data_IF_697025278351
#
_entry.id   IF_697025278351
#
_cell.length_a   1.000
_cell.length_b   1.000
_cell.length_c   1.000
_cell.angle_alpha   90.00
_cell.angle_beta   90.00
_cell.angle_gamma   90.00
#
_symmetry.space_group_name_H-M   'P 1'
#
loop_
_entity.id
_entity.type
_entity.pdbx_description
1 polymer ?
#
# COMPACT_ATOMS: atom_id res chain seq x y z
N UNK A 1 -7.26 -15.12 16.29
CA UNK A 1 -7.45 -13.49 16.23
C UNK A 1 -8.57 -13.01 15.70
N UNK A 2 -9.33 -11.91 16.93
CA UNK A 2 -10.26 -11.27 16.86
C UNK A 2 -10.51 -9.84 16.01
N UNK A 3 -10.86 -8.80 16.01
CA UNK A 3 -10.61 -7.02 15.42
C UNK A 3 -10.77 -7.44 17.02
N UNK A 4 -10.71 -6.20 17.23
CA UNK A 4 -10.62 -5.18 19.02
C UNK A 4 -12.10 -4.82 18.97
N UNK A 5 -12.61 -4.94 20.48
CA UNK A 5 -13.92 -4.23 20.27
C UNK A 5 -13.96 -2.42 19.85
N UNK A 6 -13.06 -2.02 20.61
CA UNK A 6 -12.51 -0.75 20.12
C UNK A 6 -12.83 -0.89 18.31
N UNK A 7 -12.16 -1.06 17.50
CA UNK A 7 -12.11 -0.85 16.02
C UNK A 7 -13.55 -1.27 15.41
N UNK A 8 -14.39 -2.77 16.39
CA UNK A 8 -15.00 -3.14 15.56
C UNK A 8 -16.44 -2.02 15.74
N UNK A 9 -16.38 -0.92 16.63
CA UNK A 9 -17.29 -0.07 17.11
C UNK A 9 -16.46 1.57 16.95
N UNK A 10 -15.59 1.29 16.62
CA UNK A 10 -14.65 3.42 16.41
C UNK A 10 -14.82 2.96 14.82
N UNK A 11 -14.44 2.20 13.74
CA UNK A 11 -13.99 2.53 12.40
C UNK A 11 -15.77 2.98 12.00
N UNK A 12 -16.70 2.22 11.97
CA UNK A 12 -17.67 3.43 10.92
C UNK A 12 -17.78 4.58 11.52
N UNK A 13 -16.88 5.30 12.18
CA UNK A 13 -17.24 6.60 13.00
C UNK A 13 -15.79 7.00 12.47
N UNK A 14 -14.67 6.56 12.49
CA UNK A 14 -13.46 7.09 11.85
C UNK A 14 -13.42 7.43 10.24
N UNK A 15 -13.92 6.62 9.34
CA UNK A 15 -14.51 6.67 8.51
C UNK A 15 -15.62 7.53 7.98
N UNK A 16 -16.19 7.97 8.84
CA UNK A 16 -17.39 9.39 8.78
C UNK A 16 -16.92 10.90 9.01
N UNK A 17 -15.34 11.01 8.89
CA UNK A 17 -14.69 12.11 9.21
C UNK A 17 -14.74 12.36 10.91
N UNK A 18 -14.97 13.76 11.41
CA UNK A 18 -14.70 14.85 12.25
C UNK A 18 -14.81 14.19 13.33
N UNK A 19 -15.81 13.04 13.35
CA UNK A 19 -16.06 12.78 14.69
C UNK A 19 -14.98 11.83 15.71
N UNK A 20 -13.93 11.61 14.97
CA UNK A 20 -13.01 10.57 15.74
C UNK A 20 -11.01 10.48 14.73
N UNK A 21 -10.54 10.14 15.98
CA UNK A 21 -9.53 10.29 15.03
C UNK A 21 -9.13 8.80 14.41
N UNK A 22 -8.09 9.20 13.21
CA UNK A 22 -7.93 7.92 12.71
C UNK A 22 -6.49 7.22 13.62
N UNK A 23 -7.21 6.08 14.25
CA UNK A 23 -6.78 5.35 15.53
C UNK A 23 -6.18 4.01 14.63
N UNK A 24 -5.71 3.59 13.63
CA UNK A 24 -5.29 2.31 12.75
C UNK A 24 -3.46 2.86 12.85
N UNK A 25 -3.05 1.69 12.56
CA UNK A 25 -1.67 1.49 12.21
C UNK A 25 -0.57 1.79 13.61
N UNK A 26 -1.15 1.31 14.22
CA UNK A 26 -0.18 1.43 15.68
C UNK A 26 -0.78 3.60 16.42
N UNK A 27 -1.73 4.05 15.94
CA UNK A 27 -2.00 5.43 16.19
C UNK A 27 -2.98 4.99 17.26
N UNK A 28 -2.65 6.34 18.21
CA UNK A 28 -3.98 6.25 19.14
C UNK A 28 -4.01 8.07 19.34
N UNK A 29 -5.10 8.71 19.53
CA UNK A 29 -5.62 10.22 19.85
C UNK A 29 -4.32 10.93 19.35
N UNK A 30 -3.87 10.98 18.19
CA UNK A 30 -2.91 11.65 17.50
C UNK A 30 -1.31 11.34 17.91
N UNK A 31 -1.70 10.42 18.93
CA UNK A 31 -0.13 9.45 19.56
C UNK A 31 0.40 8.28 18.59
N UNK A 32 1.60 7.57 19.18
CA UNK A 32 1.86 6.42 18.47
C UNK A 32 1.74 5.84 20.05
N UNK A 33 0.77 4.87 19.65
CA UNK A 33 1.14 3.98 20.68
C UNK A 33 2.19 3.02 21.46
N UNK A 34 2.96 2.44 20.85
CA UNK A 34 4.38 2.09 20.81
C UNK A 34 5.80 3.49 21.36
N UNK A 35 5.38 4.70 21.03
CA UNK A 35 6.08 5.43 21.36
C UNK A 35 5.56 5.96 22.88
N UNK A 36 4.26 6.24 22.73
CA UNK A 36 3.91 7.08 24.45
C UNK A 36 3.32 5.76 25.05
N UNK A 37 4.03 4.54 24.85
CA UNK A 37 4.16 3.40 26.39
C UNK A 37 2.47 3.04 26.49
N UNK A 38 1.36 3.64 25.42
CA UNK A 38 0.52 3.23 25.78
C UNK A 38 -0.21 2.03 25.01
N UNK A 39 -1.06 0.82 25.28
CA UNK A 39 -1.42 -0.40 24.55
C UNK A 39 -2.28 0.28 23.33
N UNK A 40 -1.64 -0.28 22.21
CA UNK A 40 -2.82 -0.20 20.96
C UNK A 40 -4.24 -0.92 21.17
N UNK A 41 -4.80 0.05 21.13
CA UNK A 41 -6.20 0.23 21.34
C UNK A 41 -6.99 -1.30 19.97
N UNK A 42 -6.23 -0.46 18.55
CA UNK A 42 -6.51 -1.20 17.45
C UNK A 42 -6.26 -2.54 17.59
N UNK A 43 -5.61 -3.20 18.52
CA UNK A 43 -4.28 -4.26 18.04
C UNK A 43 -5.77 -5.73 18.17
N UNK A 44 -5.70 -6.67 17.12
CA UNK A 44 -6.02 -8.17 17.27
C UNK A 44 -5.80 -8.91 18.40
N UNK A 45 -6.75 -9.66 18.77
CA UNK A 45 -6.58 -10.21 20.02
C UNK A 45 -5.36 -11.28 19.90
N UNK A 46 -5.35 -11.43 18.62
CA UNK A 46 -4.09 -12.61 18.39
C UNK A 46 -2.60 -12.06 17.78
N UNK A 47 -3.28 -10.43 17.38
CA UNK A 47 -1.65 -9.54 17.08
C UNK A 47 -1.60 -9.31 15.29
N UNK A 48 -1.24 -8.40 14.72
CA UNK A 48 -0.95 -8.76 13.33
C UNK A 48 -0.23 -9.63 13.41
N UNK A 49 0.34 -9.94 11.72
CA UNK A 49 1.06 -10.43 10.92
C UNK A 49 2.17 -10.93 11.37
N UNK A 50 3.52 -9.72 11.45
CA UNK A 50 4.91 -9.88 12.48
C UNK A 50 4.52 -10.61 13.26
N UNK A 51 3.32 -10.20 14.32
CA UNK A 51 3.55 -10.74 15.61
C UNK A 51 3.40 -12.05 15.13
N UNK A 52 2.78 -12.87 14.55
CA UNK A 52 3.02 -14.16 14.30
C UNK A 52 4.09 -14.82 14.05
N UNK A 53 4.72 -14.02 12.72
CA UNK A 53 6.09 -14.59 12.12
C UNK A 53 7.09 -14.30 13.43
N UNK A 54 7.60 -13.22 14.51
CA UNK A 54 7.95 -13.29 15.50
C UNK A 54 8.10 -14.57 16.45
N UNK A 55 6.58 -14.80 17.01
CA UNK A 55 6.36 -16.10 17.64
C UNK A 55 7.10 -17.31 16.92
N UNK A 56 7.08 -17.27 15.61
CA UNK A 56 7.62 -18.54 14.83
C UNK A 56 8.87 -18.93 14.20
N UNK A 57 9.86 -17.75 14.46
CA UNK A 57 11.12 -17.19 14.74
C UNK A 57 11.31 -17.25 12.95
N UNK A 58 10.17 -16.53 11.83
CA UNK A 58 10.23 -15.67 10.95
C UNK A 58 11.28 -14.59 10.75
N UNK A 59 11.81 -14.23 10.46
CA UNK A 59 12.33 -12.94 10.15
C UNK A 59 11.78 -12.13 9.17
N UNK A 60 11.62 -10.66 9.64
CA UNK A 60 10.96 -9.79 8.65
C UNK A 60 11.48 -8.15 8.97
N UNK A 61 11.00 -7.33 8.07
CA UNK A 61 11.68 -6.31 7.93
C UNK A 61 10.90 -4.72 7.29
N UNK A 62 10.38 -3.93 7.65
CA UNK A 62 9.21 -3.31 7.30
C UNK A 62 9.99 -1.65 6.88
N UNK A 63 9.48 -1.35 5.35
CA UNK A 63 9.59 -0.07 4.75
C UNK A 63 8.27 0.59 4.89
N UNK A 64 7.68 1.60 5.18
CA UNK A 64 7.07 2.55 5.21
C UNK A 64 5.67 2.17 6.11
N UNK A 65 4.55 1.06 6.24
CA UNK A 65 3.68 0.47 6.98
C UNK A 65 3.99 0.22 8.31
N UNK A 66 3.23 0.92 9.32
CA UNK A 66 3.52 0.79 10.84
C UNK A 66 4.57 1.67 11.38
N UNK A 67 5.21 2.19 10.62
CA UNK A 67 6.17 3.13 10.47
C UNK A 67 6.06 4.24 10.08
N UNK A 68 5.87 5.14 11.52
CA UNK A 68 5.71 6.57 11.52
C UNK A 68 6.41 7.52 11.06
N UNK A 69 6.62 8.36 10.18
CA UNK A 69 7.28 9.12 9.78
C UNK A 69 7.42 11.03 10.13
N UNK A 70 8.40 10.80 11.18
CA UNK A 70 7.81 12.78 11.84
C UNK A 70 8.93 13.07 10.27
N UNK A 71 7.74 14.49 9.94
CA UNK A 71 8.99 15.27 9.23
C UNK A 71 9.20 16.34 9.39
N UNK A 72 10.34 17.04 8.68
CA UNK A 72 10.90 18.19 9.23
C UNK A 72 10.05 19.52 8.87
N UNK A 73 8.74 19.27 8.33
CA UNK A 73 8.57 20.41 7.48
C UNK A 73 6.37 20.20 8.39
N UNK A 74 6.11 19.13 8.81
CA UNK A 74 5.21 18.82 9.94
C UNK A 74 5.01 20.20 11.20
N UNK A 75 4.02 20.75 11.18
CA UNK A 75 3.64 21.90 12.00
C UNK A 75 4.22 21.30 13.39
N UNK A 76 4.85 22.29 14.42
CA UNK A 76 5.07 21.55 15.66
C UNK A 76 4.18 21.12 17.20
N UNK A 77 4.09 20.55 17.29
CA UNK A 77 3.02 19.52 18.17
C UNK A 77 2.89 19.85 19.25
N UNK A 78 2.26 21.46 19.58
CA UNK A 78 2.16 22.14 20.69
C UNK A 78 1.41 21.95 21.62
N UNK A 79 0.86 20.62 21.25
CA UNK A 79 -0.42 20.09 22.33
C UNK A 79 0.91 19.14 23.07
N UNK A 80 0.41 19.28 24.88
CA UNK A 80 1.49 19.06 26.04
C UNK A 80 0.71 17.60 26.20
N UNK A 81 1.29 16.46 26.37
CA UNK A 81 0.81 15.12 25.96
C UNK A 81 -0.13 15.28 27.76
N UNK A 82 -1.73 15.16 27.04
CA UNK A 82 -2.35 14.76 28.24
C UNK A 82 -2.50 13.98 29.40
N UNK A 83 -1.71 12.81 29.05
CA UNK A 83 -1.60 11.36 29.99
C UNK A 83 0.01 11.34 29.01
N UNK A 84 0.89 10.40 30.18
CA UNK A 84 2.24 9.93 29.55
C UNK A 84 3.22 10.66 30.38
N UNK A 85 4.47 10.40 29.95
CA UNK A 85 5.97 11.28 30.32
C UNK A 85 5.89 12.48 29.34
N UNK A 86 6.70 13.64 29.26
CA UNK A 86 6.89 14.66 28.85
C UNK A 86 7.38 13.99 27.24
N UNK A 87 7.00 14.05 26.15
CA UNK A 87 7.62 13.87 25.06
C UNK A 87 8.62 14.34 24.99
N UNK A 88 10.06 13.98 24.22
CA UNK A 88 11.15 14.56 23.90
C UNK A 88 11.12 15.07 22.79
N UNK A 89 11.58 16.66 23.16
CA UNK A 89 11.08 18.03 22.18
C UNK A 89 11.45 17.45 20.89
N UNK A 90 11.11 17.84 19.97
CA UNK A 90 10.99 17.31 18.31
C UNK A 90 12.46 17.58 17.80
N UNK A 91 12.94 16.88 17.06
CA UNK A 91 13.77 17.29 16.03
C UNK A 91 13.91 18.27 15.31
N UNK A 92 15.19 19.23 15.84
CA UNK A 92 14.97 20.23 15.22
C UNK A 92 15.68 20.47 13.77
N UNK A 93 15.15 20.34 12.60
CA UNK A 93 15.41 20.34 11.37
C UNK A 93 16.53 21.90 10.60
N UNK A 94 17.02 22.08 10.10
CA UNK A 94 17.71 23.12 9.54
C UNK A 94 16.94 23.36 8.18
N UNK A 95 16.85 22.04 7.51
CA UNK A 95 15.97 22.68 6.15
C UNK A 95 14.74 21.18 6.33
N UNK A 96 13.46 22.06 5.44
CA UNK A 96 12.76 21.22 6.10
C UNK A 96 12.27 20.51 4.90
N UNK A 97 12.95 21.15 3.80
CA UNK A 97 12.08 20.53 1.94
C UNK A 97 12.88 20.64 1.24
N UNK A 98 13.52 19.92 0.47
CA UNK A 98 14.63 19.87 -1.07
C UNK A 98 13.83 20.44 -2.35
N UNK A 99 14.40 21.19 -2.56
CA UNK A 99 13.08 22.25 -3.93
C UNK A 99 14.15 21.58 -5.02
N UNK A 100 13.38 21.92 -6.22
CA UNK A 100 14.61 21.64 -7.41
C UNK A 100 15.32 21.99 -7.61
N UNK A 101 16.20 21.28 -8.04
CA UNK A 101 18.00 21.51 -8.54
C UNK A 101 18.85 21.60 -6.86
N UNK A 102 18.04 21.65 -5.60
CA UNK A 102 19.22 21.56 -4.89
C UNK A 102 19.45 20.15 -4.40
N UNK A 103 20.41 19.78 -4.08
CA UNK A 103 20.88 18.29 -3.35
C UNK A 103 20.11 17.91 -2.93
N UNK A 104 19.34 16.40 -3.03
CA UNK A 104 19.07 14.89 -2.54
C UNK A 104 19.90 14.72 -1.14
N UNK A 105 18.75 14.08 -0.29
CA UNK A 105 19.28 13.44 0.58
C UNK A 105 20.63 12.14 0.18
N UNK A 106 21.91 12.00 0.97
CA UNK A 106 22.81 11.37 0.33
C UNK A 106 23.06 10.03 0.11
N UNK A 107 21.83 9.41 0.31
CA UNK A 107 21.35 8.03 0.31
C UNK A 107 20.30 7.46 -1.04
N UNK A 108 19.60 8.94 -1.47
CA UNK A 108 18.96 8.89 -2.32
C UNK A 108 19.21 9.16 -3.68
N UNK A 109 18.82 9.37 -5.22
CA UNK A 109 19.32 9.95 -6.29
C UNK A 109 20.51 9.24 -7.36
N UNK A 110 20.17 9.87 -8.61
CA UNK A 110 20.89 9.30 -9.33
C UNK A 110 21.72 10.11 -10.19
N UNK A 111 23.12 10.72 -10.11
CA UNK A 111 24.03 10.29 -8.95
C UNK A 111 23.34 10.58 -7.71
N UNK A 112 23.82 9.61 -6.45
CA UNK A 112 23.13 10.19 -5.09
C UNK A 112 23.46 11.16 -4.27
N UNK A 113 22.59 11.76 -3.78
CA UNK A 113 22.83 13.17 -3.50
C UNK A 113 23.01 14.43 -4.47
N UNK A 114 22.77 13.83 -5.44
CA UNK A 114 22.25 15.01 -6.98
C UNK A 114 21.55 16.00 -6.86
N UNK A 115 21.35 17.05 -7.75
CA UNK A 115 20.56 17.91 -7.85
C UNK A 115 18.85 17.07 -7.82
N UNK A 116 17.86 17.24 -7.17
CA UNK A 116 16.71 16.77 -7.51
C UNK A 116 16.10 17.26 -8.78
N UNK A 117 15.40 15.88 -9.84
CA UNK A 117 15.30 16.25 -10.69
C UNK A 117 13.25 17.06 -10.54
N UNK A 118 12.66 16.93 -9.61
CA UNK A 118 11.58 17.37 -9.22
C UNK A 118 11.17 18.68 -9.32
N UNK A 119 9.99 19.09 -9.99
CA UNK A 119 9.64 20.44 -9.58
C UNK A 119 8.95 21.07 -8.35
N UNK A 120 8.11 20.11 -7.46
CA UNK A 120 7.67 20.33 -6.49
C UNK A 120 8.91 20.39 -5.25
N UNK A 121 8.24 20.78 -4.04
CA UNK A 121 8.78 20.65 -2.90
C UNK A 121 8.59 19.15 -1.83
N UNK A 122 9.99 18.63 -1.82
CA UNK A 122 10.14 17.49 -1.38
C UNK A 122 10.31 17.21 0.18
N UNK A 123 9.33 16.41 1.14
CA UNK A 123 9.63 16.84 2.32
C UNK A 123 10.85 16.28 2.83
N UNK A 124 11.34 16.54 3.98
CA UNK A 124 12.50 16.09 4.35
C UNK A 124 12.15 15.20 5.75
N UNK A 125 12.69 13.52 5.96
CA UNK A 125 12.58 13.01 6.90
C UNK A 125 13.19 12.97 8.18
N UNK A 126 12.72 13.79 9.16
CA UNK A 126 13.19 14.31 10.64
C UNK A 126 13.81 12.67 11.63
N UNK A 127 12.97 11.20 11.96
CA UNK A 127 13.07 10.27 12.28
C UNK A 127 11.58 9.67 11.78
N UNK A 128 12.19 8.33 11.72
CA UNK A 128 11.38 7.34 11.59
C UNK A 128 10.94 6.20 13.68
N UNK A 129 9.89 6.16 13.32
CA UNK A 129 9.59 5.25 14.62
C UNK A 129 8.53 4.16 14.41
N UNK A 130 8.64 3.03 14.84
CA UNK A 130 7.94 1.66 15.05
C UNK A 130 6.56 1.99 15.82
N UNK A 131 5.89 2.08 14.98
CA UNK A 131 4.13 2.27 15.64
C UNK A 131 3.66 1.16 17.10
N UNK A 132 4.43 -0.39 16.82
CA UNK A 132 4.08 -1.45 17.46
C UNK A 132 5.59 -1.86 17.86
N UNK A 133 5.71 -2.67 18.94
CA UNK A 133 7.13 -2.93 19.82
C UNK A 133 7.24 -3.89 19.36
N UNK A 134 6.49 -4.75 18.67
CA UNK A 134 7.71 -5.93 17.72
C UNK A 134 8.32 -5.35 16.76
N UNK A 135 8.02 -4.07 16.09
CA UNK A 135 8.60 -4.00 14.81
C UNK A 135 10.02 -2.89 15.36
N UNK A 136 10.08 -2.63 16.12
CA UNK A 136 11.26 -1.96 16.88
C UNK A 136 12.55 -2.82 16.44
N UNK A 137 13.47 -2.00 15.35
CA UNK A 137 14.60 -2.94 15.14
C UNK A 137 14.26 -3.11 13.93
N UNK A 138 12.99 -3.46 13.24
CA UNK A 138 12.65 -4.50 12.13
C UNK A 138 12.33 -3.50 10.94
N UNK A 139 12.67 -2.25 11.14
CA UNK A 139 12.83 -1.10 9.98
C UNK A 139 13.79 -0.31 9.54
N UNK A 140 13.44 -0.05 7.93
CA UNK A 140 14.90 0.67 7.65
C UNK A 140 14.69 2.71 8.30
N UNK A 141 15.53 3.12 9.36
CA UNK A 141 15.22 4.70 9.39
C UNK A 141 15.44 5.54 8.39
N UNK A 142 15.57 5.42 7.28
CA UNK A 142 15.86 6.18 6.48
C UNK A 142 14.65 5.91 5.36
N UNK A 143 13.84 5.06 5.62
CA UNK A 143 12.67 4.93 4.58
C UNK A 143 11.08 5.25 4.79
N UNK A 144 10.53 6.48 4.76
CA UNK A 144 9.46 7.07 4.76
C UNK A 144 8.52 6.33 4.54
N UNK A 145 7.13 6.72 5.54
CA UNK A 145 5.97 5.94 5.62
C UNK A 145 5.22 7.47 4.13
N UNK A 146 3.74 7.21 4.66
CA UNK A 146 2.75 8.01 3.88
C UNK A 146 3.45 9.48 3.73
N UNK A 147 3.40 9.96 2.19
CA UNK A 147 3.37 11.13 2.11
C UNK A 147 3.92 10.80 0.10
N UNK A 148 2.46 11.79 -0.55
CA UNK A 148 2.19 11.66 -1.43
C UNK A 148 3.15 12.74 -2.20
N UNK A 149 4.02 14.20 -1.91
CA UNK A 149 4.66 14.95 -2.00
C UNK A 149 6.56 14.09 -2.59
N UNK A 150 6.42 13.13 -1.59
CA UNK A 150 7.54 12.08 -1.24
C UNK A 150 8.15 11.05 -2.59
N UNK A 151 8.28 11.34 -3.63
CA UNK A 151 8.48 10.25 -4.77
C UNK A 151 9.03 8.82 -4.38
N UNK A 152 7.95 7.87 -4.67
CA UNK A 152 7.95 6.38 -4.90
C UNK A 152 9.81 5.79 -5.71
N UNK A 153 10.10 6.85 -6.49
CA UNK A 153 11.45 6.79 -6.67
C UNK A 153 12.66 6.81 -6.30
N UNK A 154 12.06 8.18 -5.01
CA UNK A 154 13.18 7.78 -3.78
C UNK A 154 13.01 6.69 -2.90
N UNK A 155 11.99 6.20 -2.42
CA UNK A 155 11.75 4.99 -1.60
C UNK A 155 11.79 3.88 -1.90
N UNK A 156 12.33 4.15 -3.57
CA UNK A 156 13.03 2.79 -4.40
C UNK A 156 14.17 2.92 -3.88
N UNK A 157 14.74 4.24 -4.28
CA UNK A 157 16.25 4.37 -3.82
C UNK A 157 16.74 3.58 -2.58
N UNK A 158 16.20 3.81 -1.19
CA UNK A 158 16.37 3.40 -0.31
C UNK A 158 16.26 2.17 -0.34
N UNK A 159 15.23 1.41 -0.47
CA UNK A 159 14.65 0.34 -0.26
C UNK A 159 16.18 -0.57 -1.31
N UNK A 160 16.45 -0.01 -2.23
CA UNK A 160 17.66 -0.80 -3.33
C UNK A 160 18.67 -0.71 -2.67
N UNK A 161 18.90 0.33 -1.67
CA UNK A 161 20.35 0.58 -1.02
C UNK A 161 20.64 -0.51 0.32
N UNK A 162 19.82 -0.89 0.45
CA UNK A 162 19.65 -2.31 1.90
C UNK A 162 19.49 -3.46 1.00
N UNK A 163 18.55 -3.89 0.34
CA UNK A 163 18.49 -4.92 -0.68
C UNK A 163 19.65 -4.87 -1.50
N UNK A 164 20.26 -4.27 -2.45
CA UNK A 164 21.91 -4.82 -2.74
C UNK A 164 23.27 -4.85 -1.54
N UNK A 165 22.77 -4.44 -0.19
CA UNK A 165 23.78 -4.91 0.60
C UNK A 165 23.34 -7.09 1.22
N UNK A 166 22.10 -7.00 1.25
CA UNK A 166 21.21 -8.39 1.46
C UNK A 166 22.16 -9.23 -0.18
N UNK A 167 21.74 -8.88 -0.87
CA UNK A 167 22.51 -9.64 -2.45
C UNK A 167 24.11 -10.08 -1.97
N UNK A 168 24.73 -8.66 -1.62
CA UNK A 168 26.29 -8.59 -1.11
C UNK A 168 26.45 -9.85 -0.59
N UNK A 169 25.96 -9.53 0.80
CA UNK A 169 25.64 -10.70 2.25
C UNK A 169 25.45 -12.03 1.61
N UNK A 170 24.43 -12.30 0.83
CA UNK A 170 24.20 -13.33 0.07
C UNK A 170 25.16 -14.24 -0.64
N UNK A 171 25.74 -13.51 -1.43
CA UNK A 171 26.57 -13.68 -2.59
C UNK A 171 28.32 -14.21 -1.50
N UNK A 172 28.41 -13.50 -0.60
CA UNK A 172 29.36 -14.03 0.35
C UNK A 172 29.50 -15.17 1.10
N UNK A 173 27.93 -15.80 1.02
CA UNK A 173 27.41 -17.06 1.29
C UNK A 173 27.08 -16.68 3.02
N UNK A 174 26.56 -15.78 3.13
CA UNK A 174 25.60 -15.25 4.19
C UNK A 174 24.71 -14.35 4.34
N UNK A 175 23.53 -15.36 4.01
CA UNK A 175 21.89 -14.60 3.65
C UNK A 175 21.46 -13.99 4.69
N UNK A 176 21.38 -12.26 4.50
CA UNK A 176 20.48 -11.69 5.87
C UNK A 176 19.65 -10.93 5.32
N UNK A 177 18.89 -11.48 4.09
CA UNK A 177 17.48 -11.00 3.96
C UNK A 177 16.36 -11.43 4.87
N UNK A 178 15.77 -10.51 5.47
CA UNK A 178 14.29 -11.15 6.22
C UNK A 178 13.22 -12.43 5.76
N UNK A 179 12.61 -13.01 6.09
CA UNK A 179 12.30 -13.48 5.15
C UNK A 179 10.83 -13.29 4.68
N UNK A 180 10.34 -12.29 5.63
CA UNK A 180 9.45 -11.33 4.68
C UNK A 180 9.80 -9.74 4.98
N UNK A 181 9.15 -9.31 4.06
CA UNK A 181 9.48 -7.54 3.54
C UNK A 181 8.15 -7.04 3.56
N UNK A 182 7.78 -5.96 4.22
CA UNK A 182 6.82 -5.28 3.86
C UNK A 182 7.14 -4.30 3.26
N UNK A 183 6.84 -3.62 1.97
CA UNK A 183 7.50 -2.86 1.32
C UNK A 183 5.94 -1.52 0.89
N UNK A 184 5.85 -0.36 1.37
CA UNK A 184 4.94 0.49 0.92
C UNK A 184 5.44 1.69 -0.20
N UNK A 185 4.62 1.65 -1.42
CA UNK A 185 4.73 2.36 -2.16
C UNK A 185 3.33 3.46 -2.63
N UNK A 186 3.14 4.80 -1.90
CA UNK A 186 2.03 5.46 -1.66
C UNK A 186 1.35 6.14 -2.98
N UNK A 187 2.60 6.35 -3.34
CA UNK A 187 2.28 8.24 -4.86
C UNK A 187 0.52 7.74 -5.32
N UNK A 188 0.52 6.59 -5.80
CA UNK A 188 -0.60 6.08 -6.24
C UNK A 188 -1.73 6.80 -5.55
N UNK A 189 -1.88 7.04 -4.42
CA UNK A 189 -3.06 7.52 -3.50
C UNK A 189 -3.28 8.91 -4.29
N UNK A 190 -1.96 9.52 -4.82
CA UNK A 190 -2.27 11.25 -5.43
C UNK A 190 -2.53 12.00 -4.31
N UNK A 191 -2.34 13.15 -5.01
CA UNK A 191 -2.30 14.61 -4.16
C UNK A 191 -4.02 15.24 -4.75
N UNK A 192 -4.59 14.20 -5.83
CA UNK A 192 -5.67 14.78 -6.33
C UNK A 192 -5.04 15.95 -7.73
N UNK A 193 -6.24 17.03 -7.47
CA UNK A 193 -4.98 18.31 -8.70
C UNK A 193 -4.73 19.57 -7.65
N UNK A 194 -4.15 18.80 -6.27
CA UNK A 194 -3.61 19.86 -5.45
C UNK A 194 -2.30 20.64 -6.34
N UNK A 195 -2.58 22.30 -6.34
CA UNK A 195 -1.31 22.84 -6.70
C UNK A 195 -0.39 22.75 -6.49
N UNK A 196 0.98 22.92 -7.34
CA UNK A 196 2.13 22.41 -6.93
C UNK A 196 2.24 20.96 -6.20
N UNK A 197 1.63 19.70 -6.81
CA UNK A 197 1.99 18.85 -6.22
C UNK A 197 1.75 17.88 -7.55
N UNK A 198 2.29 16.68 -7.91
CA UNK A 198 2.23 15.86 -8.63
C UNK A 198 0.94 15.76 -9.50
N UNK A 199 0.83 15.45 -10.88
CA UNK A 199 -0.25 15.12 -11.33
C UNK A 199 -0.89 14.11 -11.04
N UNK A 200 -1.99 13.36 -10.70
CA UNK A 200 -2.83 11.96 -10.64
C UNK A 200 -1.64 10.94 -11.51
N UNK A 201 -1.66 11.60 -13.00
CA UNK A 201 -1.04 10.49 -13.86
C UNK A 201 0.90 10.37 -13.37
N UNK A 202 1.16 11.43 -12.74
CA UNK A 202 2.77 11.55 -13.04
C UNK A 202 2.92 10.62 -11.66
N UNK A 203 2.11 10.81 -10.30
CA UNK A 203 2.27 9.86 -9.43
C UNK A 203 1.98 8.57 -9.83
N UNK A 204 1.07 7.98 -10.39
CA UNK A 204 0.87 6.32 -11.08
C UNK A 204 1.78 6.14 -11.56
N UNK A 205 2.25 6.88 -12.40
CA UNK A 205 3.48 6.64 -13.15
C UNK A 205 5.25 6.37 -12.58
N UNK A 206 4.85 6.95 -11.63
CA UNK A 206 5.98 6.95 -10.39
C UNK A 206 6.01 5.96 -9.69
N UNK A 207 5.06 5.28 -9.13
CA UNK A 207 4.94 4.62 -8.62
C UNK A 207 5.22 2.84 -9.08
N UNK A 208 4.38 2.86 -10.56
CA UNK A 208 4.80 1.60 -11.58
C UNK A 208 6.20 1.51 -11.67
N UNK A 209 7.21 2.77 -12.19
CA UNK A 209 8.18 2.15 -12.01
C UNK A 209 9.27 1.99 -10.89
N UNK A 210 8.65 2.45 -9.75
CA UNK A 210 9.24 2.23 -8.29
C UNK A 210 8.61 0.61 -8.61
N UNK A 211 7.99 0.00 -8.41
CA UNK A 211 7.71 -1.27 -8.56
C UNK A 211 8.24 -2.22 -9.63
N UNK A 212 8.52 -1.38 -10.93
CA UNK A 212 9.52 -1.65 -11.47
C UNK A 212 11.04 -2.06 -11.52
N UNK A 213 11.48 -1.05 -10.79
CA UNK A 213 12.98 -1.34 -10.61
C UNK A 213 13.08 -2.15 -9.68
N UNK A 214 12.14 -2.29 -8.60
CA UNK A 214 12.52 -3.35 -7.34
C UNK A 214 12.63 -4.80 -7.82
N UNK A 215 11.52 -5.14 -8.47
CA UNK A 215 11.20 -6.21 -9.57
C UNK A 215 12.30 -6.74 -10.70
N UNK A 216 13.16 -5.16 -11.21
CA UNK A 216 14.13 -5.73 -11.86
C UNK A 216 14.96 -6.26 -11.12
N UNK A 217 15.83 -5.56 -9.95
CA UNK A 217 16.67 -5.91 -9.05
C UNK A 217 17.25 -6.99 -8.34
N UNK A 218 15.23 -7.64 -7.92
CA UNK A 218 15.39 -8.35 -7.39
C UNK A 218 15.34 -9.83 -8.63
N UNK A 219 14.42 -9.87 -9.78
CA UNK A 219 14.58 -11.07 -10.81
C UNK A 219 16.00 -11.30 -10.94
N UNK A 220 17.12 -10.28 -11.33
CA UNK A 220 18.50 -10.47 -11.93
C UNK A 220 19.16 -10.63 -10.48
N UNK A 221 18.71 -10.84 -9.51
CA UNK A 221 19.86 -11.30 -8.37
C UNK A 221 19.80 -12.89 -7.98
N UNK A 222 20.74 -12.74 -7.01
CA UNK A 222 20.56 -14.34 -6.15
C UNK A 222 19.30 -14.60 -5.48
N UNK A 223 18.59 -13.76 -5.10
CA UNK A 223 17.32 -14.16 -4.63
C UNK A 223 16.26 -14.50 -5.49
N UNK A 224 16.06 -14.36 -6.73
CA UNK A 224 14.96 -14.67 -7.56
C UNK A 224 14.62 -16.02 -7.66
N UNK A 225 15.42 -16.75 -7.26
CA UNK A 225 15.14 -18.53 -7.01
C UNK A 225 13.66 -18.70 -5.56
N UNK A 226 14.02 -17.96 -4.64
CA UNK A 226 13.42 -18.02 -3.71
C UNK A 226 12.18 -17.19 -2.97
N UNK A 227 12.42 -15.81 -3.86
CA UNK A 227 11.48 -14.92 -3.72
C UNK A 227 10.06 -15.12 -4.02
N UNK A 228 9.19 -14.67 -3.47
CA UNK A 228 7.52 -14.03 -4.00
C UNK A 228 7.42 -12.91 -3.99
N UNK A 229 6.86 -12.19 -4.75
CA UNK A 229 6.17 -10.61 -4.25
C UNK A 229 4.78 -11.02 -4.60
N UNK A 230 4.04 -10.28 -3.55
CA UNK A 230 2.44 -10.08 -3.76
C UNK A 230 2.27 -8.99 -3.50
N UNK A 231 1.84 -8.35 -4.60
CA UNK A 231 1.50 -6.87 -4.60
C UNK A 231 -0.15 -6.70 -4.53
N UNK A 232 -0.85 -5.64 -3.75
CA UNK A 232 -2.19 -5.09 -3.58
C UNK A 232 -1.99 -4.08 -3.51
N UNK A 233 -2.93 -2.98 -3.76
CA UNK A 233 -4.03 -1.69 -3.10
C UNK A 233 -4.14 -2.04 -1.41
N UNK A 234 -3.84 -0.93 -0.87
CA UNK A 234 -5.11 -1.01 0.90
C UNK A 234 -6.39 -1.12 0.30
N UNK A 235 -7.38 -0.12 -0.84
CA UNK A 235 -8.26 -0.23 -1.00
C UNK A 235 -8.68 0.01 -2.65
N UNK A 236 -9.65 0.36 -3.15
CA UNK A 236 -10.12 0.69 -4.33
C UNK A 236 -10.65 2.40 -4.74
N UNK A 237 -10.23 3.01 -3.55
CA UNK A 237 -10.80 4.17 -3.00
C UNK A 237 -12.23 4.35 -3.49
N UNK A 238 -12.49 3.56 -3.24
CA UNK A 238 -14.32 3.15 -3.74
C UNK A 238 -14.50 3.68 -4.92
N UNK A 239 -13.95 3.39 -5.88
CA UNK A 239 -14.20 3.91 -7.24
C UNK A 239 -15.22 3.54 -8.12
N UNK A 240 -15.37 3.94 -9.10
CA UNK A 240 -16.77 3.03 -9.80
C UNK A 240 -16.09 2.06 -10.84
N UNK A 241 -16.41 0.71 -10.53
CA UNK A 241 -15.89 -0.92 -10.81
C UNK A 241 -17.24 -1.34 -11.60
N UNK A 242 -17.21 -2.58 -12.68
CA UNK A 242 -18.11 -2.58 -13.36
C UNK A 242 -18.96 -3.59 -13.03
N UNK A 243 -17.81 -4.39 -11.53
CA UNK A 243 -18.47 -5.56 -10.92
C UNK A 243 -18.68 -5.23 -9.70
N UNK A 244 -17.74 -4.64 -8.88
CA UNK A 244 -17.99 -3.61 -7.40
C UNK A 244 -16.91 -2.85 -7.21
N UNK A 245 -17.24 -2.22 -6.47
CA UNK A 245 -16.37 -0.73 -6.32
C UNK A 245 -15.45 -1.40 -5.17
N UNK A 246 -15.58 -2.46 -4.37
CA UNK A 246 -14.05 -3.30 -4.26
C UNK A 246 -13.24 -3.73 -4.68
N UNK A 247 -13.49 -4.13 -5.69
CA UNK A 247 -12.74 -4.82 -6.59
C UNK A 247 -11.18 -4.16 -6.72
N UNK A 248 -10.28 -4.34 -6.23
CA UNK A 248 -8.48 -3.62 -6.65
C UNK A 248 -7.53 -4.65 -7.40
N UNK A 249 -6.41 -4.34 -7.49
CA UNK A 249 -5.70 -5.23 -8.43
C UNK A 249 -5.15 -6.16 -7.55
N UNK A 250 -4.51 -7.24 -7.51
CA UNK A 250 -3.67 -8.29 -7.01
C UNK A 250 -2.69 -8.71 -8.28
N UNK A 251 -1.38 -8.43 -7.68
CA UNK A 251 -0.23 -9.24 -8.71
C UNK A 251 0.28 -10.01 -7.87
N UNK A 252 0.71 -11.33 -8.53
CA UNK A 252 1.80 -12.37 -7.54
C UNK A 252 3.10 -12.85 -9.00
N UNK A 253 4.56 -12.32 -8.47
CA UNK A 253 5.55 -11.88 -9.29
C UNK A 253 6.60 -12.96 -8.39
N UNK A 254 6.90 -14.40 -9.18
CA UNK A 254 7.98 -15.16 -8.45
C UNK A 254 8.54 -15.90 -9.90
N UNK A 255 9.19 -16.67 -9.80
CA UNK A 255 10.18 -17.36 -10.71
C UNK A 255 9.57 -18.92 -10.96
N UNK A 256 8.17 -19.02 -10.45
CA UNK A 256 7.09 -19.85 -10.08
C UNK A 256 5.88 -19.18 -10.39
N UNK A 257 6.03 -18.13 -11.18
CA UNK A 257 4.42 -17.98 -11.67
C UNK A 257 4.32 -18.52 -13.07
N UNK A 258 2.85 -18.73 -13.41
CA UNK A 258 2.74 -19.07 -14.46
C UNK A 258 2.88 -18.19 -15.75
N UNK A 259 3.66 -18.45 -16.69
CA UNK A 259 4.70 -17.94 -17.92
C UNK A 259 3.30 -17.10 -18.35
N UNK A 260 3.76 -16.10 -19.35
CA UNK A 260 2.62 -15.68 -20.09
C UNK A 260 1.71 -16.23 -21.61
N UNK A 261 1.24 -16.15 -21.75
CA UNK A 261 0.95 -17.16 -23.11
C UNK A 261 1.20 -15.95 -24.31
N UNK A 262 1.63 -16.52 -25.32
CA UNK A 262 2.26 -15.69 -26.24
C UNK A 262 1.02 -15.80 -27.57
N UNK A 263 0.51 -14.73 -27.57
CA UNK A 263 -0.27 -14.31 -28.48
C UNK A 263 0.72 -13.13 -29.55
N UNK A 264 1.09 -13.13 -30.98
CA UNK A 264 1.68 -12.07 -31.72
C UNK A 264 2.13 -11.27 -31.26
N UNK A 265 3.51 -11.20 -31.19
CA UNK A 265 4.33 -10.31 -30.24
C UNK A 265 4.14 -9.85 -28.80
N UNK A 266 2.99 -10.01 -28.80
CA UNK A 266 2.70 -9.35 -27.03
C UNK A 266 2.26 -10.67 -25.98
N UNK A 267 3.24 -10.37 -25.07
CA UNK A 267 3.07 -11.24 -24.06
C UNK A 267 1.65 -10.84 -22.87
N UNK A 268 0.45 -12.09 -23.14
CA UNK A 268 -0.56 -11.93 -22.09
C UNK A 268 -0.21 -12.33 -20.80
N UNK A 269 -0.62 -11.69 -19.98
CA UNK A 269 0.20 -12.09 -18.40
C UNK A 269 -1.05 -13.22 -17.91
N UNK A 270 -0.44 -14.64 -17.54
CA UNK A 270 -1.53 -15.37 -16.99
C UNK A 270 -2.61 -14.64 -15.67
N UNK A 271 -3.93 -14.56 -15.96
CA UNK A 271 -5.00 -14.38 -15.06
C UNK A 271 -5.74 -15.38 -14.56
N UNK A 272 -5.56 -15.33 -13.46
CA UNK A 272 -6.38 -16.02 -12.46
C UNK A 272 -7.62 -15.50 -12.17
N UNK A 273 -9.10 -16.05 -12.78
CA UNK A 273 -10.41 -15.74 -12.46
C UNK A 273 -10.71 -15.58 -11.47
N UNK A 274 -10.18 -16.71 -10.26
CA UNK A 274 -10.73 -16.99 -8.83
C UNK A 274 -11.32 -16.10 -8.24
N UNK A 275 -11.88 -16.12 -7.61
CA UNK A 275 -12.85 -15.25 -6.77
C UNK A 275 -11.64 -14.94 -5.34
N UNK A 276 -10.94 -13.48 -5.04
CA UNK A 276 -9.69 -13.43 -4.02
C UNK A 276 -10.18 -12.65 -3.24
N UNK A 277 -9.72 -12.11 -1.78
CA UNK A 277 -9.77 -11.62 -0.92
C UNK A 277 -8.78 -11.36 -0.36
N UNK A 278 -8.08 -10.53 0.25
CA UNK A 278 -7.13 -9.87 0.98
C UNK A 278 -6.35 -11.14 1.76
N UNK A 279 -7.88 -11.28 2.55
CA UNK A 279 -7.49 -12.88 3.39
C UNK A 279 -6.78 -14.35 2.56
N UNK A 280 -6.99 -14.16 1.20
CA UNK A 280 -6.31 -14.99 0.46
C UNK A 280 -4.94 -14.85 0.49
N UNK A 281 -4.61 -13.80 0.05
CA UNK A 281 -2.94 -12.97 0.05
C UNK A 281 -2.25 -13.39 1.17
N UNK A 282 -3.24 -12.98 2.19
CA UNK A 282 -2.40 -13.61 3.85
C UNK A 282 -2.42 -14.98 4.06
N UNK A 283 -3.23 -15.67 4.05
CA UNK A 283 -3.18 -17.77 4.09
C UNK A 283 -2.04 -17.74 2.66
N UNK A 284 -1.72 -17.21 1.67
CA UNK A 284 -0.98 -17.65 1.17
C UNK A 284 0.65 -17.53 1.33
N UNK A 285 0.91 -15.94 2.31
CA UNK A 285 2.11 -15.63 2.95
C UNK A 285 2.43 -16.60 3.63
N UNK A 286 1.19 -16.72 4.66
CA UNK A 286 1.70 -17.94 5.82
C UNK A 286 1.69 -19.31 5.47
N UNK A 287 1.68 -19.70 4.31
CA UNK A 287 1.71 -21.01 3.78
C UNK A 287 3.20 -21.50 3.29
N UNK A 288 3.44 -20.28 2.06
CA UNK A 288 4.84 -19.47 1.74
C UNK A 288 5.97 -19.89 2.90
N UNK A 289 5.62 -19.17 4.31
CA UNK A 289 6.49 -19.18 5.24
C UNK A 289 6.40 -20.32 5.98
N UNK A 290 5.79 -21.06 6.15
CA UNK A 290 5.13 -22.14 6.73
C UNK A 290 4.67 -21.74 8.57
N UNK A 291 4.04 -20.45 8.44
CA UNK A 291 3.42 -20.22 9.40
C UNK A 291 2.07 -20.89 10.11
N UNK A 292 1.23 -20.99 11.21
CA UNK A 292 0.22 -21.08 11.17
C UNK A 292 -0.96 -20.37 11.49
N UNK A 293 -2.22 -20.18 10.48
CA UNK A 293 -2.92 -19.28 10.18
C UNK A 293 -3.79 -18.40 11.73
N UNK A 294 -3.54 -16.92 11.57
CA UNK A 294 -3.70 -16.24 13.13
C UNK A 294 -5.22 -16.50 13.42
N UNK A 295 -6.33 -16.94 12.65
CA UNK A 295 -7.54 -17.10 12.79
C UNK A 295 -8.20 -17.91 12.22
N UNK A 296 -9.42 -18.29 12.42
CA UNK A 296 -10.82 -19.00 11.56
C UNK A 296 -10.76 -18.78 10.10
N UNK A 297 -10.89 -17.48 9.19
CA UNK A 297 -10.99 -16.15 8.09
C UNK A 297 -9.66 -17.06 7.23
N UNK A 298 -8.43 -16.35 7.58
CA UNK A 298 -7.61 -17.24 7.09
C UNK A 298 -7.22 -18.60 7.06
N UNK A 299 -7.47 -19.21 8.12
CA UNK A 299 -7.02 -20.86 8.38
C UNK A 299 -8.40 -21.39 7.42
N UNK A 300 -9.19 -20.71 6.53
CA UNK A 300 -10.46 -21.22 5.92
C UNK A 300 -10.11 -20.86 4.51
N UNK A 301 -9.64 -19.54 4.25
CA UNK A 301 -9.34 -19.30 2.90
C UNK A 301 -8.56 -19.96 1.80
N UNK A 302 -8.58 -20.51 0.62
CA UNK A 302 -7.79 -21.26 -0.35
C UNK A 302 -6.87 -20.41 -0.52
N UNK A 303 -5.20 -21.14 -0.32
CA UNK A 303 -4.35 -20.42 -1.08
C UNK A 303 -3.88 -20.18 -2.13
N UNK A 304 -3.94 -18.75 -2.62
CA UNK A 304 -3.69 -18.78 -4.68
C UNK A 304 -2.38 -19.73 -5.46
N UNK A 305 -2.93 -20.87 -4.94
CA UNK A 305 -1.77 -21.99 -5.71
C UNK A 305 -1.47 -22.04 -7.30
N UNK A 306 -2.86 -21.45 -8.05
CA UNK A 306 -3.07 -21.01 -9.21
C UNK A 306 -1.55 -20.40 -9.87
N UNK A 307 -1.43 -19.10 -9.01
CA UNK A 307 -0.58 -18.51 -9.45
C UNK A 307 1.15 -18.43 -8.84
N UNK A 308 1.19 -19.87 -8.56
CA UNK A 308 2.93 -20.77 -8.18
C UNK A 308 2.79 -21.95 -8.91
N UNK A 309 1.92 -22.07 -10.27
CA UNK A 309 2.04 -23.15 -10.99
C UNK A 309 2.67 -23.52 -11.79
N UNK A 310 4.18 -22.49 -12.21
CA UNK A 310 4.68 -22.38 -13.31
C UNK A 310 6.03 -23.66 -13.06
N UNK A 311 6.96 -23.72 -13.92
CA UNK A 311 7.51 -24.25 -13.94
C UNK A 311 9.34 -23.94 -13.19
N UNK A 312 9.29 -22.33 -12.62
CA UNK A 312 10.50 -21.94 -12.28
C UNK A 312 11.35 -21.53 -12.93
N UNK A 313 10.53 -21.02 -14.87
CA UNK A 313 11.23 -20.55 -15.71
C UNK A 313 10.77 -19.27 -16.22
N UNK A 314 10.16 -18.25 -15.07
CA UNK A 314 9.75 -17.08 -15.68
C UNK A 314 11.19 -16.48 -15.72
N UNK A 315 11.47 -15.92 -17.11
CA UNK A 315 12.84 -14.51 -17.43
C UNK A 315 12.71 -13.37 -16.15
N UNK A 316 14.15 -13.17 -15.77
CA UNK A 316 14.18 -11.34 -15.15
C UNK A 316 13.59 -10.90 -15.58
N UNK A 317 12.73 -9.59 -14.78
CA UNK A 317 11.87 -8.60 -15.39
C UNK A 317 13.10 -7.61 -15.92
N UNK A 318 12.88 -6.55 -16.63
CA UNK A 318 13.21 -5.43 -16.69
C UNK A 318 12.38 -3.90 -16.76
N UNK A 319 12.59 -3.27 -15.70
CA UNK A 319 12.06 -1.87 -15.67
C UNK A 319 12.14 -1.35 -17.12
N UNK A 320 10.18 -0.63 -17.21
CA UNK A 320 10.19 0.58 -18.09
C UNK A 320 10.31 1.86 -17.89
N UNK A 321 11.61 2.59 -18.43
CA UNK A 321 11.71 3.75 -17.75
C UNK A 321 11.16 4.94 -18.77
N UNK A 322 10.54 4.56 -19.53
CA UNK A 322 9.43 5.24 -20.88
C UNK A 322 8.83 6.20 -20.31
N UNK A 323 8.20 6.34 -18.78
CA UNK A 323 7.46 7.52 -18.54
C UNK A 323 8.71 8.48 -17.39
N UNK A 324 9.48 8.40 -17.21
CA UNK A 324 10.26 8.89 -16.58
C UNK A 324 11.46 9.75 -17.96
N UNK A 325 11.38 9.16 -18.56
CA UNK A 325 12.32 9.38 -19.94
C UNK A 325 11.33 10.30 -20.77
N UNK A 326 10.17 10.42 -21.16
CA UNK A 326 9.37 11.12 -21.72
C UNK A 326 8.97 12.41 -20.77
N UNK A 327 9.24 12.40 -19.06
CA UNK A 327 9.22 13.34 -18.03
C UNK A 327 7.78 13.44 -17.69
N UNK A 328 6.42 12.53 -17.71
CA UNK A 328 5.39 12.37 -17.12
C UNK A 328 5.67 12.08 -15.67
N UNK A 329 6.50 11.40 -15.15
CA UNK A 329 6.79 11.51 -13.66
C UNK A 329 6.57 13.00 -13.19
N UNK A 330 7.52 13.72 -13.76
CA UNK A 330 8.19 14.77 -13.40
C UNK A 330 6.79 15.90 -13.60
N UNK A 331 5.68 15.59 -14.08
CA UNK A 331 4.51 16.63 -14.43
C UNK A 331 3.68 17.16 -12.99
N UNK A 332 3.50 18.15 -12.87
CA UNK A 332 2.89 19.30 -11.99
C UNK A 332 1.77 19.93 -11.87
N UNK A 333 0.54 19.50 -10.86
CA UNK A 333 -0.77 20.70 -11.47
C UNK A 333 -0.29 22.03 -10.37
N UNK A 334 -0.38 22.87 -11.97
CA UNK A 334 -0.27 24.58 -12.19
C UNK A 334 -0.81 25.37 -11.61
N UNK A 335 -2.13 25.03 -12.03
CA UNK A 335 -3.51 25.47 -11.60
C UNK A 335 -3.88 24.96 -10.25
N UNK A 336 -5.06 26.43 -9.69
CA UNK A 336 -5.71 26.24 -8.52
C UNK A 336 -6.68 24.95 -8.63
N UNK A 337 -6.78 24.34 -7.88
CA UNK A 337 -7.98 23.47 -7.37
C UNK A 337 -9.23 23.47 -6.17
N UNK A 338 -10.34 24.54 -6.68
CA UNK A 338 -10.48 25.69 -5.66
C UNK A 338 -11.58 24.42 -4.88
N UNK A 339 -12.43 23.42 -5.42
CA UNK A 339 -13.25 22.44 -4.83
C UNK A 339 -12.42 21.77 -4.10
N UNK A 340 -11.19 21.35 -4.25
CA UNK A 340 -10.38 20.42 -3.69
C UNK A 340 -9.65 21.37 -2.25
N UNK A 341 -9.73 22.62 -2.32
CA UNK A 341 -9.26 23.40 -1.48
C UNK A 341 -9.42 23.14 0.21
N UNK A 342 -9.77 22.20 0.80
CA UNK A 342 -9.97 21.42 2.15
C UNK A 342 -10.49 19.81 2.08
N UNK A 343 -9.31 19.09 0.77
CA UNK A 343 -9.35 18.04 1.05
C UNK A 343 -8.30 18.11 1.80
N UNK A 344 -8.03 16.64 2.67
CA UNK A 344 -7.01 16.28 3.58
C UNK A 344 -6.52 15.24 2.69
N UNK A 345 -4.94 15.33 2.55
CA UNK A 345 -3.72 14.34 2.11
C UNK A 345 -2.67 13.66 3.06
N UNK A 346 -3.13 14.27 4.15
CA UNK A 346 -1.96 14.44 5.25
C UNK A 346 -2.03 12.54 5.77
N UNK A 347 -3.03 12.04 5.42
CA UNK A 347 -3.08 10.43 5.82
C UNK A 347 -3.79 9.41 4.92
N UNK A 348 -3.59 8.43 4.43
CA UNK A 348 -4.54 7.88 3.56
C UNK A 348 -6.44 7.80 3.89
N UNK A 349 -6.29 7.58 3.19
CA UNK A 349 -8.39 7.68 3.75
C UNK A 349 -9.07 8.62 4.12
N UNK A 350 -8.12 9.99 4.30
CA UNK A 350 -8.86 11.25 4.76
C UNK A 350 -9.63 12.31 3.92
N UNK A 351 -9.17 11.85 3.01
CA UNK A 351 -9.83 12.59 1.62
C UNK A 351 -11.76 12.28 1.56
N UNK A 352 -12.14 13.35 1.18
CA UNK A 352 -13.44 12.76 0.61
C UNK A 352 -13.46 12.24 -0.87
N UNK A 353 -13.67 10.62 -0.78
CA UNK A 353 -12.98 9.62 -1.87
C UNK A 353 -14.13 10.17 -3.24
N UNK A 354 -15.38 10.38 -2.64
CA UNK A 354 -16.80 10.63 -3.98
C UNK A 354 -16.11 12.07 -4.56
N UNK A 355 -15.90 12.94 -3.68
CA UNK A 355 -15.56 14.40 -4.46
C UNK A 355 -14.08 13.92 -5.30
N UNK A 356 -12.91 13.77 -4.72
CA UNK A 356 -11.52 13.28 -5.51
C UNK A 356 -11.80 12.20 -6.87
N UNK A 357 -12.86 11.09 -6.56
CA UNK A 357 -12.72 10.31 -7.50
C UNK A 357 -13.42 11.16 -8.78
N UNK A 358 -14.47 11.84 -8.64
CA UNK A 358 -14.99 12.41 -9.53
C UNK A 358 -13.89 13.54 -10.33
N UNK A 359 -13.26 14.30 -10.11
CA UNK A 359 -12.23 14.69 -10.17
C UNK A 359 -10.45 13.88 -11.25
N UNK A 360 -10.50 12.87 -10.33
CA UNK A 360 -9.19 11.63 -10.64
C UNK A 360 -10.18 11.34 -12.23
N UNK A 361 -11.55 10.53 -12.45
CA UNK A 361 -12.39 10.76 -13.68
C UNK A 361 -12.01 11.84 -14.48
N UNK A 362 -12.16 12.72 -14.17
CA UNK A 362 -12.38 13.46 -14.69
C UNK A 362 -11.23 14.29 -15.73
N UNK A 363 -9.78 14.20 -14.76
CA UNK A 363 -9.07 14.21 -15.30
C UNK A 363 -7.95 13.14 -16.47
N UNK A 364 -8.81 11.85 -16.48
CA UNK A 364 -8.53 10.47 -17.28
C UNK A 364 -9.57 10.70 -18.14
N UNK A 365 -10.80 10.45 -17.89
CA UNK A 365 -11.67 10.37 -19.19
C UNK A 365 -12.50 11.58 -19.38
N UNK A 366 -12.14 13.02 -19.11
CA UNK A 366 -12.43 14.44 -19.48
C UNK A 366 -14.31 14.59 -19.18
N UNK A 367 -14.58 14.90 -20.74
CA UNK A 367 -16.26 14.96 -20.22
C UNK A 367 -17.05 13.75 -20.57
N UNK A 368 -16.58 12.72 -20.24
CA UNK A 368 -17.15 11.28 -20.14
C UNK A 368 -17.76 11.18 -18.63
N UNK A 369 -18.72 10.90 -18.48
CA UNK A 369 -19.81 10.70 -17.01
C UNK A 369 -19.35 9.59 -16.41
N UNK A 370 -18.38 9.81 -15.37
CA UNK A 370 -18.27 9.31 -14.09
C UNK A 370 -19.13 8.16 -14.15
N UNK A 371 -19.49 6.19 -13.94
CA UNK A 371 -20.45 5.69 -13.72
C UNK A 371 -20.56 5.62 -12.22
N UNK A 372 -22.29 5.33 -11.63
CA UNK A 372 -22.16 5.11 -10.26
C UNK A 372 -21.04 3.53 -9.55
N UNK A 373 -20.96 3.98 -8.10
CA UNK A 373 -20.25 2.58 -7.64
C UNK A 373 -21.35 1.58 -7.31
N UNK A 374 -20.87 0.35 -8.03
CA UNK A 374 -21.39 -0.73 -7.93
C UNK A 374 -21.15 -1.94 -6.60
N UNK A 375 -22.20 -2.13 -5.72
CA UNK A 375 -22.09 -3.22 -4.00
C UNK A 375 -22.67 -4.39 -4.73
N UNK A 376 -22.22 -4.91 -5.61
CA UNK A 376 -22.79 -6.41 -5.99
C UNK A 376 -21.54 -7.53 -5.59
N UNK A 377 -21.73 -7.59 -4.17
CA UNK A 377 -20.99 -8.80 -3.39
C UNK A 377 -21.35 -9.77 -4.37
N UNK A 378 -22.33 -10.64 -4.72
CA UNK A 378 -22.63 -11.78 -5.93
C UNK A 378 -23.32 -10.69 -6.72
N UNK A 379 -23.47 -12.14 -8.30
CA UNK A 379 -23.93 -11.67 -9.44
C UNK A 379 -25.30 -11.57 -9.36
N UNK A 380 -25.90 -11.05 -9.82
CA UNK A 380 -27.15 -10.60 -9.88
C UNK A 380 -27.93 -11.99 -10.20
N UNK A 381 -28.95 -13.21 -9.78
CA UNK A 381 -29.20 -14.03 -9.74
C UNK A 381 -29.51 -14.10 -11.42
N UNK A 382 -29.19 -15.22 -12.01
CA UNK A 382 -29.62 -15.02 -13.73
C UNK A 382 -31.01 -14.74 -13.95
N UNK A 383 -31.62 -14.23 -14.31
CA UNK A 383 -32.82 -13.52 -14.55
C UNK A 383 -33.97 -14.66 -14.56
N UNK A 384 -34.70 -15.47 -13.26
CA UNK A 384 -35.54 -16.73 -13.94
C UNK A 384 -36.47 -16.49 -14.89
N UNK A 385 -36.26 -17.07 -15.97
CA UNK A 385 -36.80 -17.37 -17.29
C UNK A 385 -38.08 -17.64 -16.92
N UNK A 386 -38.76 -16.63 -17.12
CA UNK A 386 -40.51 -16.66 -17.12
C UNK A 386 -41.05 -17.37 -17.72
N UNK A 387 -41.31 -18.58 -16.93
CA UNK A 387 -41.40 -20.21 -17.09
C UNK A 387 -43.22 -19.87 -16.48
N UNK A 388 -44.38 -19.17 -16.90
CA UNK A 388 -45.50 -19.75 -17.02
C UNK A 388 -46.00 -21.01 -16.45
N UNK A 389 -45.71 -20.96 -15.43
CA UNK A 389 -46.75 -22.73 -15.04
C UNK A 389 -47.61 -21.91 -13.56
N UNK A 390 -48.94 -21.42 -14.34
CA UNK A 390 -50.14 -21.98 -13.21
C UNK A 390 -50.42 -23.13 -12.57
N UNK A 391 -50.14 -23.62 -11.52
CA UNK A 391 -50.91 -24.33 -10.65
C UNK A 391 -51.79 -23.65 -9.80
N UNK A 392 -52.85 -24.32 -9.41
CA UNK A 392 -54.28 -23.73 -8.68
C UNK A 392 -53.73 -23.73 -7.16
N UNK A 393 -53.99 -22.67 -6.78
CA UNK A 393 -53.79 -22.91 -4.98
C UNK A 393 -55.16 -23.66 -4.69
N UNK A 394 -54.38 -24.78 -3.47
CA UNK A 394 -55.15 -25.39 -2.79
C UNK A 394 -55.57 -24.99 -1.21
N UNK A 395 -56.81 -24.32 -1.37
CA UNK A 395 -57.92 -23.91 -0.22
C UNK A 395 -57.51 -25.00 0.90
N UNK A 396 -57.04 -24.52 1.45
CA UNK A 396 -56.57 -25.43 3.20
C UNK A 396 -57.81 -24.57 4.44
N UNK A 397 -59.02 -24.18 4.52
CA UNK A 397 -59.93 -23.57 5.64
C UNK A 397 -59.49 -24.36 6.51
N UNK A 398 -59.04 -23.93 8.26
CA UNK A 398 -59.55 -23.78 9.46
C UNK A 398 -58.81 -25.24 10.10
N UNK A 399 -59.00 -25.30 10.93
CA UNK A 399 -59.34 -24.34 12.59
C UNK A 399 -58.29 -23.38 13.20
#
# INVERSE_FOLDING_TARGET
ASVSDYVAKTWPIGYRSAEHTYDSEGTFLNGISADDELPDAGEPTGGYLWKNFAMHGVTYRHYGEYIVTKWCNAAPENKKPTWGPPKVAGVVCNRTVIKKAEPLEKNVGEPKGGPSPYPWEIPIIAKNIAAESELRGHFDPLYPDFEVAYPDQLRADEFLNEFNQFVAARNSGKDTMPQFILLRLPDDHTAGLTKNQPRPAASVADNDLAIGRVIDALSHSSYWDDTAVLILEDDSQDGPDHVDSHRSLALVISKYSPLPQTQESNAIPFVDHAFYTTINMVRTIESLLGVPPMNSNDGRAAVMAPLFSGPGTQPPFVADYKNRDNGLIYEMNTKEWKEGANLDFTHADAVDTALLNKFLWQDRMGDTPMPAPQHNVFPPEPAASAGKSKRPAKQYDRD
#
